data_IF_298251651323
#
_entry.id   IF_298251651323
#
_cell.length_a   1.000
_cell.length_b   1.000
_cell.length_c   1.000
_cell.angle_alpha   90.00
_cell.angle_beta   90.00
_cell.angle_gamma   90.00
#
_symmetry.space_group_name_H-M   'P 1'
#
loop_
_entity.id
_entity.type
_entity.pdbx_description
1 polymer ?
#
# COMPACT_ATOMS: atom_id res chain seq x y z
N UNK A 1 -114.02 -32.40 97.35
CA UNK A 1 -113.56 -30.84 96.42
C UNK A 1 -112.02 -31.24 96.53
N UNK A 2 -111.62 -30.94 95.56
CA UNK A 2 -111.72 -30.00 94.21
C UNK A 2 -110.88 -30.09 92.91
N UNK A 3 -111.35 -29.34 91.92
CA UNK A 3 -110.58 -29.48 90.93
C UNK A 3 -109.03 -28.59 90.91
N UNK A 4 -108.70 -29.04 89.71
CA UNK A 4 -107.41 -28.14 88.48
C UNK A 4 -106.56 -28.64 87.49
N UNK A 5 -107.16 -29.64 86.53
CA UNK A 5 -107.46 -28.55 85.36
C UNK A 5 -105.95 -28.37 84.38
N UNK A 6 -106.06 -28.62 83.44
CA UNK A 6 -104.67 -27.98 82.21
C UNK A 6 -104.11 -29.99 81.83
N UNK A 7 -103.74 -29.85 80.65
CA UNK A 7 -103.93 -29.24 79.49
C UNK A 7 -104.23 -29.99 78.13
N UNK A 8 -105.23 -30.18 77.26
CA UNK A 8 -105.10 -31.30 76.18
C UNK A 8 -104.10 -30.33 75.34
N UNK A 9 -103.07 -31.06 74.44
CA UNK A 9 -103.20 -31.73 72.85
C UNK A 9 -102.48 -32.85 72.40
N UNK A 10 -103.06 -33.73 71.89
CA UNK A 10 -103.82 -33.96 70.89
C UNK A 10 -103.60 -35.61 69.95
N UNK A 11 -104.29 -36.33 70.04
CA UNK A 11 -104.02 -37.80 69.79
C UNK A 11 -105.35 -38.32 69.83
N UNK A 12 -105.58 -38.18 68.33
CA UNK A 12 -106.84 -38.47 67.75
C UNK A 12 -105.72 -40.02 66.81
N UNK A 13 -106.61 -41.12 67.12
CA UNK A 13 -105.91 -42.44 66.66
C UNK A 13 -107.08 -42.69 65.67
N UNK A 14 -106.42 -43.59 64.73
CA UNK A 14 -106.85 -44.31 63.61
C UNK A 14 -108.58 -44.29 62.99
N UNK A 15 -108.39 -43.87 61.87
CA UNK A 15 -109.70 -43.05 61.60
C UNK A 15 -111.44 -44.27 61.59
N UNK A 16 -111.41 -45.09 62.51
CA UNK A 16 -112.64 -45.42 62.99
C UNK A 16 -111.85 -47.19 64.01
N UNK A 17 -112.69 -47.04 64.97
CA UNK A 17 -112.03 -47.30 66.58
C UNK A 17 -111.71 -49.00 66.18
N UNK A 18 -110.68 -49.74 66.59
CA UNK A 18 -110.36 -50.44 67.51
C UNK A 18 -109.02 -50.93 67.56
N UNK A 19 -108.37 -50.75 68.45
CA UNK A 19 -107.10 -51.72 68.51
C UNK A 19 -106.91 -53.19 68.99
N UNK A 20 -106.30 -53.91 68.69
CA UNK A 20 -104.68 -54.28 69.47
C UNK A 20 -103.15 -54.52 68.64
N UNK A 21 -102.23 -53.78 69.34
CA UNK A 21 -100.83 -53.94 68.70
C UNK A 21 -100.35 -55.22 68.74
N UNK A 22 -99.62 -56.05 67.76
CA UNK A 22 -98.23 -56.28 68.65
C UNK A 22 -96.97 -56.42 67.15
N UNK A 23 -95.91 -56.32 67.33
CA UNK A 23 -94.10 -56.24 67.38
C UNK A 23 -93.60 -56.50 65.83
N UNK A 24 -92.71 -56.04 65.36
CA UNK A 24 -91.35 -55.97 65.75
C UNK A 24 -90.59 -55.29 64.72
N UNK A 25 -89.89 -53.62 65.56
CA UNK A 25 -88.72 -53.26 65.29
C UNK A 25 -87.65 -53.49 64.53
N UNK A 26 -87.45 -52.52 63.60
CA UNK A 26 -86.09 -52.27 63.42
C UNK A 26 -85.29 -50.86 63.71
N UNK A 27 -84.82 -50.98 64.29
CA UNK A 27 -83.94 -49.65 65.24
C UNK A 27 -83.19 -48.74 64.32
N UNK A 28 -82.89 -47.20 64.09
CA UNK A 28 -82.46 -46.11 63.60
C UNK A 28 -80.81 -46.45 62.90
N UNK A 29 -80.92 -46.62 61.64
CA UNK A 29 -79.34 -46.46 61.47
C UNK A 29 -78.38 -45.67 62.27
N UNK A 30 -77.11 -46.08 62.46
CA UNK A 30 -76.72 -45.70 62.98
C UNK A 30 -75.45 -44.27 62.25
N UNK A 31 -74.92 -43.49 63.05
CA UNK A 31 -74.44 -42.39 62.18
C UNK A 31 -73.09 -42.82 61.48
N UNK A 32 -73.53 -41.96 60.07
CA UNK A 32 -71.93 -42.50 59.13
C UNK A 32 -71.05 -42.40 60.06
N UNK A 33 -69.81 -43.00 59.69
CA UNK A 33 -68.96 -42.71 60.31
C UNK A 33 -67.97 -41.74 60.37
N UNK A 34 -66.57 -40.76 61.24
CA UNK A 34 -65.92 -40.23 60.49
C UNK A 34 -65.11 -39.81 59.08
N UNK A 35 -64.91 -38.61 58.32
CA UNK A 35 -64.04 -38.62 57.35
C UNK A 35 -62.44 -39.33 57.92
N UNK A 36 -62.02 -40.19 57.16
CA UNK A 36 -61.01 -40.60 57.16
C UNK A 36 -59.59 -39.29 57.05
N UNK A 37 -58.72 -38.62 57.53
CA UNK A 37 -57.42 -38.02 57.81
C UNK A 37 -57.64 -38.03 56.08
N UNK A 38 -57.11 -36.69 56.07
CA UNK A 38 -56.13 -36.31 55.04
C UNK A 38 -54.66 -36.82 54.63
N UNK A 39 -54.76 -36.93 53.27
CA UNK A 39 -53.38 -37.86 52.87
C UNK A 39 -51.90 -37.12 53.21
N UNK A 40 -50.68 -37.17 53.05
CA UNK A 40 -49.66 -36.67 53.33
C UNK A 40 -49.61 -35.56 52.02
N UNK A 41 -49.14 -34.66 51.83
CA UNK A 41 -48.32 -33.71 51.04
C UNK A 41 -47.84 -34.34 50.36
N UNK A 42 -47.35 -34.10 49.05
CA UNK A 42 -46.65 -35.12 47.44
C UNK A 42 -45.68 -34.85 48.02
N UNK A 43 -44.23 -35.11 47.26
CA UNK A 43 -43.19 -35.03 47.58
C UNK A 43 -42.39 -33.82 46.28
N UNK A 44 -41.75 -33.34 46.50
CA UNK A 44 -41.27 -32.12 45.65
C UNK A 44 -40.79 -32.72 44.40
N UNK A 45 -41.36 -32.07 43.25
CA UNK A 45 -40.79 -32.37 42.05
C UNK A 45 -38.75 -32.70 41.71
N UNK A 46 -38.44 -33.09 40.96
CA UNK A 46 -36.81 -33.39 40.49
C UNK A 46 -37.09 -31.83 40.01
N UNK A 47 -35.45 -31.51 40.21
CA UNK A 47 -34.90 -30.51 39.86
C UNK A 47 -34.74 -30.69 38.09
N UNK A 48 -35.07 -28.79 37.46
CA UNK A 48 -35.14 -29.17 36.08
C UNK A 48 -33.79 -29.36 35.60
N UNK A 49 -33.51 -28.69 34.10
CA UNK A 49 -32.39 -29.19 33.76
C UNK A 49 -31.76 -28.06 33.62
N UNK A 50 -30.21 -28.45 33.54
CA UNK A 50 -29.29 -27.88 33.41
C UNK A 50 -29.17 -26.85 32.32
N UNK A 51 -29.31 -25.15 32.40
CA UNK A 51 -29.38 -24.25 31.26
C UNK A 51 -28.75 -24.29 29.45
N UNK A 52 -29.13 -23.65 28.83
CA UNK A 52 -28.23 -23.84 27.93
C UNK A 52 -26.61 -23.31 27.97
N UNK A 53 -25.84 -24.02 27.39
CA UNK A 53 -24.19 -23.12 27.38
C UNK A 53 -24.07 -22.03 26.58
N UNK A 54 -23.27 -20.60 27.15
CA UNK A 54 -23.73 -19.20 26.71
C UNK A 54 -22.44 -19.69 25.25
N UNK A 55 -22.98 -18.51 23.86
CA UNK A 55 -22.33 -18.53 23.05
C UNK A 55 -20.78 -18.37 23.52
N UNK A 56 -19.54 -18.74 22.35
CA UNK A 56 -18.46 -18.86 22.24
C UNK A 56 -18.22 -17.85 22.15
N UNK A 57 -16.67 -16.95 22.79
CA UNK A 57 -16.25 -15.88 22.25
C UNK A 57 -15.92 -15.07 21.03
N UNK A 58 -16.80 -14.20 20.95
CA UNK A 58 -16.51 -13.29 19.23
C UNK A 58 -14.87 -12.27 18.92
N UNK A 59 -14.39 -13.12 17.76
CA UNK A 59 -13.32 -12.45 17.34
C UNK A 59 -12.85 -11.25 17.59
N UNK A 60 -11.58 -10.80 17.83
CA UNK A 60 -11.69 -9.26 18.08
C UNK A 60 -10.44 -8.41 16.93
N UNK A 61 -10.16 -7.40 16.85
CA UNK A 61 -9.68 -6.64 15.98
C UNK A 61 -8.85 -5.48 16.74
N UNK A 62 -7.63 -5.56 16.41
CA UNK A 62 -6.76 -4.36 17.18
C UNK A 62 -5.86 -4.23 15.64
N UNK A 63 -5.45 -2.49 15.77
CA UNK A 63 -4.50 -2.12 14.50
C UNK A 63 -2.92 -2.12 15.56
N UNK A 64 -1.96 -2.81 14.64
CA UNK A 64 -0.98 -2.88 14.99
C UNK A 64 -0.27 -1.70 14.02
N UNK A 65 0.86 -1.82 13.67
CA UNK A 65 1.87 -0.86 12.74
C UNK A 65 1.05 -0.07 11.80
N UNK A 66 1.53 0.96 10.82
CA UNK A 66 1.08 1.74 9.79
C UNK A 66 2.58 2.21 9.42
N UNK A 67 2.93 1.32 8.23
CA UNK A 67 4.05 1.59 7.67
C UNK A 67 3.64 2.29 6.07
N UNK A 68 5.17 3.10 5.48
CA UNK A 68 4.71 3.55 4.37
C UNK A 68 5.45 2.47 3.14
N UNK A 69 4.75 2.30 1.91
CA UNK A 69 5.14 1.11 1.39
C UNK A 69 4.65 1.48 -0.64
N UNK A 70 5.00 1.09 -1.24
CA UNK A 70 4.70 0.83 -2.70
C UNK A 70 3.26 0.37 -3.45
N UNK A 71 2.69 -0.44 -2.70
CA UNK A 71 1.10 -0.79 -2.56
C UNK A 71 0.35 -0.65 -1.18
N UNK A 72 -1.13 -0.78 -1.54
CA UNK A 72 -1.77 -0.73 0.11
C UNK A 72 -1.49 -2.50 0.15
N UNK A 73 -1.57 -2.57 1.28
CA UNK A 73 -1.41 -3.79 2.03
C UNK A 73 -2.55 -3.72 3.14
N UNK A 74 -2.73 -4.77 4.15
CA UNK A 74 -3.42 -5.12 5.13
C UNK A 74 -2.88 -6.19 5.68
N UNK A 75 -2.12 -6.99 6.72
CA UNK A 75 -1.17 -7.60 7.27
C UNK A 75 -1.86 -8.24 8.73
N UNK A 76 -2.31 -9.70 8.70
CA UNK A 76 -2.71 -9.66 10.04
C UNK A 76 -1.88 -10.57 10.33
N UNK A 77 -1.28 -10.07 11.39
CA UNK A 77 0.35 -10.88 12.39
C UNK A 77 -0.37 -11.88 13.12
N UNK A 78 -1.29 -11.53 13.98
CA UNK A 78 -1.49 -12.62 14.98
C UNK A 78 -3.02 -13.21 14.47
N UNK A 79 -3.48 -13.49 13.43
CA UNK A 79 -4.74 -14.10 13.76
C UNK A 79 -5.91 -14.46 14.47
N UNK A 80 -6.85 -15.14 14.29
CA UNK A 80 -8.28 -15.29 14.90
C UNK A 80 -8.13 -16.09 16.65
N UNK A 81 -8.55 -15.79 17.44
CA UNK A 81 -9.62 -14.79 17.50
C UNK A 81 -9.01 -13.29 18.03
N UNK A 82 -7.94 -12.84 18.45
CA UNK A 82 -7.34 -11.85 18.19
C UNK A 82 -6.45 -11.03 16.96
N UNK A 83 -7.27 -10.75 15.90
CA UNK A 83 -6.40 -9.95 14.83
C UNK A 83 -5.91 -8.94 15.13
N UNK A 84 -4.36 -8.86 14.68
CA UNK A 84 -4.01 -7.61 14.63
C UNK A 84 -3.33 -7.31 13.05
N UNK A 85 -4.19 -6.17 12.93
CA UNK A 85 -3.81 -5.85 11.33
C UNK A 85 -2.49 -4.26 11.70
N UNK A 86 -2.14 -4.88 10.59
CA UNK A 86 -0.76 -3.83 10.42
C UNK A 86 -1.33 -3.09 8.64
N UNK A 87 -0.72 -1.96 8.53
CA UNK A 87 -1.37 -1.11 7.48
C UNK A 87 -0.11 -0.78 6.55
N UNK A 88 0.09 -1.16 5.55
CA UNK A 88 0.93 -0.50 4.69
C UNK A 88 0.37 1.03 3.81
N UNK A 89 0.35 1.87 3.86
CA UNK A 89 0.05 3.14 3.28
C UNK A 89 0.39 3.21 2.15
N UNK A 90 0.20 3.26 0.79
CA UNK A 90 0.51 3.44 -0.54
C UNK A 90 1.18 5.38 -0.19
N UNK A 91 2.39 5.08 -0.67
CA UNK A 91 3.01 6.24 -0.83
C UNK A 91 3.83 7.07 -2.60
N UNK A 92 2.58 7.23 -2.94
CA UNK A 92 3.76 7.94 -4.48
C UNK A 92 4.70 8.30 -4.11
N UNK A 93 5.63 8.01 -4.76
CA UNK A 93 7.12 9.26 -4.54
C UNK A 93 6.81 9.52 -5.91
N UNK A 94 6.10 10.94 -6.35
CA UNK A 94 6.07 11.72 -7.67
C UNK A 94 7.59 11.25 -8.22
N UNK A 95 8.26 10.36 -9.46
CA UNK A 95 9.22 11.00 -9.83
C UNK A 95 9.90 12.32 -10.40
N UNK A 96 10.68 12.67 -9.72
CA UNK A 96 11.47 14.06 -10.29
C UNK A 96 11.83 14.08 -11.66
N UNK A 97 11.28 14.38 -12.43
CA UNK A 97 12.12 14.58 -14.03
C UNK A 97 12.73 15.69 -14.03
N UNK A 98 14.31 15.94 -14.06
CA UNK A 98 15.25 16.39 -14.41
C UNK A 98 15.92 16.76 -15.53
N UNK A 99 15.40 17.96 -16.05
CA UNK A 99 16.41 17.90 -17.40
C UNK A 99 17.66 18.82 -17.43
N UNK A 100 18.45 18.60 -18.32
CA UNK A 100 19.45 18.66 -18.34
C UNK A 100 19.16 19.63 -20.21
N UNK A 101 20.04 21.06 -19.91
CA UNK A 101 19.23 21.57 -21.09
C UNK A 101 20.92 22.58 -21.58
N UNK A 102 21.77 22.66 -22.58
CA UNK A 102 22.86 23.28 -22.78
C UNK A 102 22.46 25.03 -22.85
N UNK A 103 23.57 25.85 -22.87
CA UNK A 103 23.58 26.81 -22.91
C UNK A 103 22.90 27.48 -24.69
N UNK A 104 23.45 26.33 -25.30
CA UNK A 104 22.81 26.53 -27.22
C UNK A 104 23.39 25.53 -27.71
N UNK A 105 23.41 25.23 -29.37
CA UNK A 105 24.44 24.21 -29.77
C UNK A 105 25.56 23.64 -29.08
N UNK A 106 25.28 22.48 -29.06
CA UNK A 106 26.07 21.63 -28.48
C UNK A 106 27.63 21.13 -30.03
N UNK A 107 28.83 21.15 -29.90
CA UNK A 107 29.34 20.18 -31.16
C UNK A 107 30.26 19.75 -30.50
N UNK A 108 30.42 17.75 -30.93
CA UNK A 108 31.41 17.02 -30.86
C UNK A 108 31.74 16.40 -31.85
N UNK A 109 33.57 16.39 -31.30
CA UNK A 109 34.35 16.00 -32.73
C UNK A 109 35.01 14.65 -32.00
N UNK A 110 35.42 13.98 -33.19
CA UNK A 110 36.04 12.78 -33.48
C UNK A 110 37.16 13.41 -33.97
N UNK A 111 38.25 12.17 -33.40
CA UNK A 111 39.98 12.63 -33.36
C UNK A 111 40.17 12.32 -34.90
N UNK A 112 39.60 12.13 -35.61
CA UNK A 112 39.87 11.11 -37.28
C UNK A 112 40.57 12.85 -38.32
N UNK A 113 40.09 13.95 -37.57
CA UNK A 113 40.67 15.10 -38.05
C UNK A 113 41.43 16.03 -36.93
N UNK A 114 41.48 15.88 -35.67
CA UNK A 114 41.32 16.54 -34.56
C UNK A 114 41.38 15.73 -32.96
N UNK A 115 41.14 16.30 -31.76
CA UNK A 115 41.40 16.19 -30.77
C UNK A 115 39.90 15.17 -30.57
N UNK A 116 39.62 14.20 -29.88
CA UNK A 116 38.29 13.69 -28.96
C UNK A 116 37.99 14.73 -28.43
N UNK A 117 36.72 15.61 -28.44
CA UNK A 117 35.92 16.27 -27.87
C UNK A 117 34.79 16.21 -27.05
N UNK A 118 34.75 15.93 -25.91
CA UNK A 118 33.56 15.97 -25.10
C UNK A 118 33.24 17.33 -24.86
N UNK A 119 31.66 17.41 -24.52
CA UNK A 119 30.63 18.39 -24.30
C UNK A 119 30.11 17.98 -22.66
N UNK A 120 30.55 18.45 -21.59
CA UNK A 120 29.68 18.69 -20.35
C UNK A 120 29.10 19.57 -20.53
N UNK A 121 27.83 19.13 -19.62
CA UNK A 121 26.31 19.95 -19.63
C UNK A 121 25.92 19.58 -18.11
N UNK A 122 25.74 21.04 -18.17
CA UNK A 122 25.07 21.12 -16.48
C UNK A 122 23.54 21.49 -16.44
N UNK A 123 23.80 22.64 -15.56
CA UNK A 123 22.08 23.24 -16.02
C UNK A 123 21.85 24.53 -16.39
N UNK A 124 22.15 24.75 -18.07
CA UNK A 124 22.09 25.75 -18.82
C UNK A 124 23.40 26.34 -19.13
N UNK A 125 24.49 25.34 -18.84
CA UNK A 125 25.45 25.59 -19.07
C UNK A 125 26.22 24.36 -19.89
N UNK A 126 26.85 24.63 -20.79
CA UNK A 126 27.79 23.75 -21.94
C UNK A 126 29.16 24.13 -21.58
N UNK A 127 30.14 23.09 -21.76
CA UNK A 127 31.31 23.40 -22.19
C UNK A 127 32.39 21.82 -22.96
N UNK A 128 32.89 22.42 -23.83
CA UNK A 128 33.75 21.28 -24.59
C UNK A 128 35.29 21.10 -23.73
N UNK A 129 35.48 19.97 -23.41
CA UNK A 129 36.30 19.27 -22.84
C UNK A 129 37.36 18.43 -23.81
N UNK A 130 38.67 18.28 -23.55
CA UNK A 130 39.40 17.37 -24.50
C UNK A 130 38.87 15.80 -23.27
N UNK A 131 38.74 14.83 -24.52
CA UNK A 131 37.68 13.62 -24.52
C UNK A 131 39.18 12.54 -23.82
N UNK A 132 39.12 11.89 -22.51
CA UNK A 132 39.33 10.63 -22.75
C UNK A 132 38.77 9.67 -21.90
N UNK A 133 38.98 8.48 -22.37
CA UNK A 133 37.90 7.71 -22.04
C UNK A 133 37.56 7.22 -20.60
N UNK A 134 36.85 6.79 -19.92
CA UNK A 134 36.18 6.29 -18.32
C UNK A 134 37.44 7.35 -17.47
N UNK A 135 37.43 8.43 -17.77
CA UNK A 135 38.64 9.68 -17.23
C UNK A 135 37.41 10.57 -16.26
N UNK A 136 38.18 10.61 -14.99
CA UNK A 136 37.29 11.34 -13.80
C UNK A 136 37.67 12.92 -14.68
N UNK A 137 36.37 13.58 -14.53
CA UNK A 137 36.77 15.25 -14.62
C UNK A 137 37.01 16.01 -13.58
N UNK A 138 38.07 16.61 -13.75
CA UNK A 138 38.67 17.90 -12.58
C UNK A 138 38.58 19.00 -13.16
N UNK A 139 37.42 19.91 -12.44
CA UNK A 139 37.37 21.50 -13.05
C UNK A 139 37.96 21.96 -11.61
N UNK A 140 39.09 21.65 -11.16
CA UNK A 140 39.33 22.50 -9.97
C UNK A 140 40.08 23.81 -10.76
N UNK A 141 40.75 23.74 -11.95
CA UNK A 141 41.53 24.64 -12.18
C UNK A 141 40.54 25.49 -13.31
N UNK A 142 39.81 25.29 -13.91
CA UNK A 142 38.48 26.22 -14.42
C UNK A 142 37.40 26.86 -14.00
N UNK A 143 36.63 27.23 -14.16
CA UNK A 143 35.34 27.77 -13.40
C UNK A 143 34.34 26.68 -13.29
N UNK A 144 33.85 26.74 -11.59
CA UNK A 144 32.88 24.81 -11.68
C UNK A 144 31.91 25.44 -12.53
N UNK A 145 31.35 24.03 -13.52
CA UNK A 145 30.32 23.98 -14.50
C UNK A 145 28.92 24.25 -13.25
N UNK A 146 27.61 24.95 -13.41
CA UNK A 146 26.90 24.66 -13.02
C UNK A 146 25.91 23.74 -12.80
N UNK A 147 26.36 22.48 -12.48
CA UNK A 147 25.96 21.24 -12.05
C UNK A 147 24.14 21.26 -10.98
N UNK A 148 23.54 20.20 -11.65
CA UNK A 148 22.45 19.51 -10.44
C UNK A 148 23.04 19.67 -9.38
N UNK A 149 22.62 19.92 -8.57
CA UNK A 149 22.48 19.60 -6.69
C UNK A 149 21.62 19.04 -6.43
N UNK A 150 22.02 17.77 -5.73
CA UNK A 150 20.95 16.82 -4.87
C UNK A 150 20.52 17.28 -3.84
N UNK A 151 19.05 18.14 -3.42
CA UNK A 151 18.62 18.72 -2.31
C UNK A 151 18.18 17.40 -1.15
N UNK A 152 18.76 16.19 -1.13
CA UNK A 152 18.12 15.38 -0.35
C UNK A 152 18.83 13.82 -1.00
N UNK A 153 18.82 12.94 -0.32
CA UNK A 153 19.66 11.60 -0.81
C UNK A 153 18.58 11.45 -1.64
N UNK A 154 18.38 10.49 -3.13
CA UNK A 154 17.34 9.88 -4.17
C UNK A 154 17.70 9.16 -4.56
N UNK A 155 16.65 8.58 -5.09
CA UNK A 155 17.56 7.17 -6.27
C UNK A 155 17.05 7.84 -7.83
N UNK A 156 18.04 7.26 -8.70
CA UNK A 156 18.15 7.50 -10.16
C UNK A 156 17.35 6.06 -10.40
N UNK A 157 16.44 6.32 -10.95
CA UNK A 157 15.72 5.21 -12.25
C UNK A 157 15.66 5.43 -13.54
N UNK A 158 15.64 6.14 -14.36
CA UNK A 158 15.83 6.34 -15.55
C UNK A 158 16.77 7.93 -15.82
N UNK A 159 17.03 7.18 -17.32
CA UNK A 159 17.98 8.31 -18.12
C UNK A 159 17.45 8.47 -19.89
N UNK A 160 17.47 9.42 -20.02
CA UNK A 160 17.21 9.74 -21.73
C UNK A 160 17.63 11.08 -22.13
N UNK A 161 18.65 10.50 -23.50
CA UNK A 161 18.78 11.62 -23.84
C UNK A 161 18.84 11.70 -25.43
N UNK A 162 18.35 12.55 -26.00
CA UNK A 162 18.31 13.01 -27.84
C UNK A 162 19.46 13.73 -27.82
N UNK A 163 19.86 13.90 -29.27
CA UNK A 163 21.07 14.78 -29.94
C UNK A 163 20.09 14.75 -31.17
N UNK A 164 19.92 16.18 -31.66
CA UNK A 164 19.23 16.55 -33.17
C UNK A 164 20.85 17.00 -33.32
N UNK A 165 21.29 16.75 -34.87
CA UNK A 165 22.79 16.74 -35.21
C UNK A 165 21.92 18.60 -36.36
N UNK A 166 22.30 19.47 -36.79
CA UNK A 166 22.19 20.42 -37.53
C UNK A 166 22.28 20.31 -38.73
N UNK A 167 22.71 18.64 -39.53
CA UNK A 167 22.63 18.04 -40.86
C UNK A 167 22.11 16.62 -40.67
N UNK A 168 22.06 16.42 -42.03
CA UNK A 168 22.06 14.93 -42.21
C UNK A 168 23.75 14.11 -41.88
N UNK A 169 23.75 13.14 -40.96
CA UNK A 169 24.96 12.46 -40.79
C UNK A 169 24.92 11.28 -41.07
N UNK A 170 25.78 11.03 -42.65
CA UNK A 170 25.55 9.47 -42.78
C UNK A 170 26.08 8.32 -42.21
N UNK A 171 25.29 7.23 -42.47
CA UNK A 171 25.48 6.03 -41.66
C UNK A 171 26.41 5.36 -41.25
N UNK A 172 27.87 5.53 -42.04
CA UNK A 172 28.90 5.21 -41.49
C UNK A 172 29.90 5.50 -40.37
N UNK A 173 29.31 6.12 -39.56
CA UNK A 173 30.03 7.40 -38.58
C UNK A 173 30.32 6.83 -37.08
N UNK A 174 31.00 7.22 -36.06
CA UNK A 174 31.57 7.40 -34.78
C UNK A 174 29.77 6.94 -33.61
N UNK A 175 29.73 6.24 -32.79
CA UNK A 175 28.89 6.30 -31.69
C UNK A 175 28.76 7.30 -31.12
N UNK A 176 27.44 8.04 -31.26
CA UNK A 176 27.54 9.28 -29.60
C UNK A 176 27.03 8.51 -28.81
N UNK A 177 27.72 9.19 -27.52
CA UNK A 177 27.66 8.26 -26.50
C UNK A 177 27.56 9.22 -25.16
N UNK A 178 26.86 9.15 -24.18
CA UNK A 178 26.34 9.67 -23.21
C UNK A 178 26.62 9.27 -22.14
N UNK A 179 27.20 9.83 -21.02
CA UNK A 179 27.18 9.13 -18.91
C UNK A 179 26.97 10.28 -18.29
N UNK A 180 26.29 10.16 -17.17
CA UNK A 180 26.17 10.78 -16.05
C UNK A 180 27.83 10.27 -14.97
N UNK A 181 27.92 11.48 -14.94
CA UNK A 181 28.86 12.07 -13.82
C UNK A 181 28.43 12.78 -12.70
N UNK A 182 29.33 12.13 -11.67
CA UNK A 182 28.84 12.54 -10.15
C UNK A 182 30.14 13.06 -8.83
N UNK A 183 29.83 14.43 -8.40
CA UNK A 183 31.17 14.54 -7.62
C UNK A 183 30.30 14.84 -6.18
N UNK A 184 31.38 14.91 -5.15
CA UNK A 184 31.11 15.16 -3.87
C UNK A 184 30.06 16.68 -3.59
N UNK A 185 29.21 17.37 -2.38
CA UNK A 185 29.06 18.76 -2.26
C UNK A 185 30.43 19.76 -2.60
N UNK A 186 31.40 19.54 -2.49
CA UNK A 186 32.52 20.17 -2.07
C UNK A 186 33.97 19.48 -3.05
N UNK A 187 33.48 18.68 -3.99
CA UNK A 187 34.57 18.19 -4.97
C UNK A 187 34.39 19.00 -6.10
N UNK A 188 35.37 18.91 -6.70
CA UNK A 188 35.60 19.32 -8.02
C UNK A 188 35.93 18.20 -9.10
N UNK A 189 36.03 17.15 -8.55
CA UNK A 189 36.44 15.72 -9.24
C UNK A 189 35.05 15.30 -9.63
N UNK A 190 34.78 14.74 -10.53
CA UNK A 190 33.55 14.23 -10.93
C UNK A 190 33.80 13.18 -11.48
N UNK A 191 33.14 11.83 -10.64
CA UNK A 191 33.43 10.33 -11.33
C UNK A 191 32.40 9.88 -12.42
N UNK A 192 32.90 9.11 -13.31
CA UNK A 192 31.73 8.49 -14.21
C UNK A 192 30.63 7.64 -13.42
N UNK A 193 29.49 7.89 -13.66
CA UNK A 193 28.18 6.76 -13.04
C UNK A 193 27.92 5.62 -13.48
N UNK A 194 28.38 5.10 -13.19
CA UNK A 194 28.31 3.21 -13.51
C UNK A 194 26.58 3.12 -13.87
N UNK A 195 26.27 2.08 -14.95
CA UNK A 195 25.40 1.72 -15.49
C UNK A 195 24.70 2.56 -16.06
N UNK A 196 25.26 4.16 -15.94
CA UNK A 196 24.36 4.64 -16.90
C UNK A 196 24.83 5.61 -18.47
N UNK A 197 26.02 4.88 -18.72
CA UNK A 197 26.76 4.83 -20.25
C UNK A 197 25.44 4.65 -21.33
N UNK A 198 24.64 5.34 -22.09
CA UNK A 198 23.94 5.31 -23.29
C UNK A 198 24.42 5.43 -24.55
N UNK A 199 24.66 4.30 -25.03
CA UNK A 199 24.71 4.50 -26.93
C UNK A 199 23.29 4.83 -27.50
N UNK A 200 23.87 6.37 -28.25
CA UNK A 200 22.80 6.80 -28.82
C UNK A 200 22.65 6.45 -29.83
N UNK A 201 21.30 5.67 -30.71
CA UNK A 201 21.20 5.02 -32.03
C UNK A 201 20.74 6.18 -32.66
N UNK A 202 20.46 6.37 -34.54
CA UNK A 202 19.70 7.16 -35.46
C UNK A 202 18.52 6.62 -35.34
N UNK A 203 17.39 7.63 -34.62
CA UNK A 203 16.24 7.27 -34.45
C UNK A 203 15.44 7.48 -36.29
N UNK A 204 15.81 8.30 -36.81
CA UNK A 204 14.90 8.89 -38.04
C UNK A 204 15.93 8.77 -39.08
N UNK A 205 16.09 8.83 -40.07
CA UNK A 205 17.06 9.40 -41.49
C UNK A 205 16.21 9.92 -42.24
N UNK A 206 15.78 10.83 -42.30
CA UNK A 206 14.72 11.26 -43.91
C UNK A 206 15.77 12.16 -44.26
N UNK A 207 16.16 11.88 -45.92
CA UNK A 207 17.03 12.50 -46.35
C UNK A 207 16.28 14.10 -46.54
N UNK A 208 15.46 14.53 -45.98
CA UNK A 208 14.98 15.95 -46.21
C UNK A 208 15.20 16.36 -44.62
N UNK A 209 15.55 15.57 -43.72
CA UNK A 209 15.89 16.41 -42.40
C UNK A 209 16.44 16.36 -41.37
N UNK A 210 16.94 16.28 -40.42
CA UNK A 210 18.11 16.05 -39.35
C UNK A 210 18.29 14.94 -38.81
N UNK A 211 19.09 14.75 -38.67
CA UNK A 211 19.79 12.91 -38.23
C UNK A 211 19.02 13.39 -36.56
N UNK A 212 18.76 12.25 -36.10
CA UNK A 212 18.21 12.41 -34.16
C UNK A 212 18.88 11.15 -33.87
N UNK A 213 19.49 11.53 -32.74
CA UNK A 213 20.08 10.63 -31.98
C UNK A 213 19.42 10.05 -30.58
N UNK A 214 19.60 9.29 -30.08
CA UNK A 214 18.29 8.75 -29.21
C UNK A 214 18.76 7.63 -28.23
N UNK A 215 18.91 7.26 -26.86
CA UNK A 215 18.81 6.31 -26.10
C UNK A 215 17.65 6.90 -24.52
N UNK A 216 17.83 5.66 -23.97
CA UNK A 216 17.40 5.66 -22.59
C UNK A 216 17.77 4.80 -21.64
N UNK A 217 17.55 4.39 -20.41
CA UNK A 217 17.72 3.43 -20.04
C UNK A 217 16.95 3.12 -18.97
N UNK A 218 16.34 2.72 -18.20
CA UNK A 218 15.35 2.44 -17.02
C UNK A 218 16.03 1.68 -16.35
N UNK A 219 14.91 1.33 -14.72
CA UNK A 219 15.28 0.50 -14.06
C UNK A 219 16.57 0.51 -13.55
N UNK A 220 17.30 1.73 -13.53
CA UNK A 220 18.22 1.90 -12.71
C UNK A 220 18.25 1.98 -11.53
N UNK A 221 19.19 1.69 -10.22
CA UNK A 221 19.08 1.95 -8.93
C UNK A 221 20.07 2.20 -8.33
N UNK A 222 20.63 3.46 -8.53
CA UNK A 222 21.62 4.13 -7.81
C UNK A 222 21.40 5.11 -7.24
N UNK A 223 22.02 4.88 -5.78
CA UNK A 223 21.93 6.22 -4.81
C UNK A 223 22.44 7.52 -4.79
N UNK A 224 22.23 8.73 -5.15
CA UNK A 224 22.55 10.18 -5.02
C UNK A 224 22.36 10.79 -4.02
N UNK A 225 23.51 10.72 -3.21
CA UNK A 225 23.76 11.36 -1.62
C UNK A 225 23.05 13.02 -1.59
N UNK A 226 22.96 13.32 -0.54
CA UNK A 226 22.59 14.94 -0.63
C UNK A 226 23.67 15.78 -0.24
N UNK A 227 23.47 17.01 -1.61
CA UNK A 227 24.73 17.72 -1.66
C UNK A 227 25.35 17.13 -2.63
N UNK A 228 25.11 16.39 -3.06
CA UNK A 228 26.22 15.26 -4.59
C UNK A 228 25.58 16.81 -5.76
N UNK A 229 26.60 16.77 -7.03
CA UNK A 229 26.40 17.68 -8.40
C UNK A 229 26.55 16.63 -8.83
N UNK A 230 25.62 16.63 -10.06
CA UNK A 230 25.44 15.68 -11.61
C UNK A 230 25.66 16.80 -12.84
N UNK A 231 27.00 15.87 -13.64
CA UNK A 231 26.80 16.55 -14.93
C UNK A 231 26.48 15.57 -15.95
N UNK A 232 25.92 15.64 -17.14
CA UNK A 232 26.05 14.94 -17.90
C UNK A 232 26.83 15.22 -19.24
N UNK A 233 28.20 14.65 -19.36
CA UNK A 233 29.03 14.09 -20.74
C UNK A 233 28.36 13.70 -21.79
N UNK A 234 28.61 14.16 -22.76
CA UNK A 234 28.47 13.33 -24.07
C UNK A 234 29.91 13.16 -24.96
N UNK A 235 30.14 12.31 -25.78
CA UNK A 235 31.11 12.22 -26.58
C UNK A 235 30.93 11.30 -27.96
N UNK A 236 32.16 11.31 -28.81
CA UNK A 236 31.71 10.20 -29.96
C UNK A 236 32.90 9.23 -30.16
N UNK A 237 32.27 7.97 -29.41
CA UNK A 237 33.00 7.09 -29.67
C UNK A 237 33.21 6.50 -30.79
N UNK A 238 34.76 5.65 -31.08
CA UNK A 238 35.21 4.81 -32.10
C UNK A 238 34.52 5.44 -33.59
N UNK A 239 35.57 6.47 -34.68
CA UNK A 239 34.91 6.64 -36.13
C UNK A 239 35.16 8.51 -36.13
N UNK A 240 34.94 8.56 -37.58
CA UNK A 240 34.91 9.73 -38.02
C UNK A 240 33.23 10.23 -38.20
N UNK A 241 32.98 11.71 -37.37
CA UNK A 241 32.20 12.51 -37.77
C UNK A 241 32.03 12.77 -38.95
N UNK A 242 31.41 12.34 -39.94
CA UNK A 242 31.45 13.24 -41.35
C UNK A 242 32.45 13.11 -41.93
N UNK A 243 32.78 14.54 -43.13
CA UNK A 243 33.97 14.82 -43.72
C UNK A 243 34.85 15.75 -43.08
N UNK A 244 33.89 16.47 -41.55
CA UNK A 244 34.85 17.75 -41.02
C UNK A 244 34.86 17.16 -39.65
N UNK A 245 34.76 16.10 -39.10
CA UNK A 245 35.37 15.64 -37.75
C UNK A 245 34.63 15.79 -36.68
N UNK A 246 33.45 16.35 -37.12
CA UNK A 246 32.37 17.14 -36.30
C UNK A 246 30.97 17.18 -36.37
N UNK A 247 29.85 16.90 -35.62
CA UNK A 247 28.94 17.28 -35.37
C UNK A 247 28.15 18.54 -34.67
N UNK A 248 27.57 19.30 -34.84
CA UNK A 248 26.79 20.74 -34.10
C UNK A 248 25.44 19.54 -34.31
N UNK A 249 24.51 20.63 -33.17
CA UNK A 249 23.15 20.11 -32.80
C UNK A 249 22.80 20.99 -31.77
N UNK A 250 21.43 20.63 -31.16
CA UNK A 250 20.64 20.44 -29.83
C UNK A 250 20.90 19.36 -29.72
N UNK A 251 21.00 19.68 -28.07
CA UNK A 251 20.12 18.40 -27.09
C UNK A 251 19.45 18.74 -26.18
N UNK A 252 18.90 17.48 -25.79
CA UNK A 252 18.03 17.26 -24.62
C UNK A 252 18.16 16.06 -24.09
N UNK A 253 18.09 16.29 -22.74
CA UNK A 253 17.99 15.07 -21.61
C UNK A 253 17.45 15.54 -20.52
N UNK A 254 17.20 14.21 -20.03
CA UNK A 254 16.36 14.11 -18.43
C UNK A 254 16.84 13.00 -17.82
N UNK A 255 16.38 12.83 -16.34
CA UNK A 255 16.97 11.83 -15.62
C UNK A 255 15.61 11.70 -14.68
N UNK A 256 15.42 10.71 -14.26
CA UNK A 256 13.78 10.54 -13.12
C UNK A 256 14.71 9.88 -11.73
N UNK A 257 14.39 11.14 -10.73
CA UNK A 257 14.56 10.96 -9.32
C UNK A 257 13.52 10.57 -8.38
N UNK A 258 13.64 9.73 -7.54
CA UNK A 258 12.38 9.02 -6.91
C UNK A 258 13.61 9.77 -5.00
#
# INVERSE_FOLDING_TARGET
MEYAYGYYDGWDCDPDWQMPCSRSCIGPTGPTGPTGPQGYPGYPGPAGPTGPTGPSGSDTIAIGDTTEGMAAQVIDRTGGPQHVLDFVLPVSRPAGVVPFFPDGCIALSAGCIGTDSAVAVGLGESRSIPYAENASLDFSQTLPMQALLAPKTMRLTDMAVSFQADAQISTAYGTVKAQLYMADADSSLYIPLADTELSLLPAETDPCAHTIFWASAGGLDITIDAGSKLLLLLWVQEGCLDTEGRITGQLSASIALT
#
